data_IF_289588142792
#
_entry.id   IF_289588142792
#
_cell.length_a   1.000
_cell.length_b   1.000
_cell.length_c   1.000
_cell.angle_alpha   90.00
_cell.angle_beta   90.00
_cell.angle_gamma   90.00
#
_symmetry.space_group_name_H-M   'P 1'
#
loop_
_entity.id
_entity.type
_entity.pdbx_description
1 polymer ?
#
# COMPACT_ATOMS: atom_id res chain seq x y z
N UNK A 1 -6.33 -2.96 -18.78
CA UNK A 1 -5.91 -1.72 -19.80
C UNK A 1 -4.37 -1.70 -19.95
N UNK A 2 -4.01 -1.54 -21.19
CA UNK A 2 -2.82 -1.25 -21.85
C UNK A 2 -2.10 0.05 -20.83
N UNK A 3 -1.30 -0.06 -20.31
CA UNK A 3 -0.06 1.17 -19.67
C UNK A 3 0.37 2.08 -21.17
N UNK A 4 0.06 3.35 -20.86
CA UNK A 4 0.78 4.46 -21.67
C UNK A 4 1.61 4.27 -21.14
N UNK A 5 2.85 3.64 -22.46
CA UNK A 5 4.29 4.04 -22.37
C UNK A 5 4.75 4.99 -23.33
N UNK A 6 5.85 5.94 -23.33
CA UNK A 6 6.25 7.28 -24.13
C UNK A 6 7.46 6.26 -24.50
N UNK A 7 7.82 6.88 -25.61
CA UNK A 7 9.26 5.77 -26.57
C UNK A 7 10.43 6.56 -26.13
N UNK A 8 11.42 5.59 -25.58
CA UNK A 8 12.67 5.73 -25.34
C UNK A 8 13.51 6.56 -26.04
N UNK A 9 14.44 6.36 -25.93
CA UNK A 9 15.45 6.87 -26.79
C UNK A 9 16.14 5.94 -27.61
N UNK A 10 16.28 4.68 -27.09
CA UNK A 10 16.71 3.92 -28.02
C UNK A 10 15.63 3.77 -28.91
N UNK A 11 14.28 3.76 -28.61
CA UNK A 11 13.38 2.89 -29.66
C UNK A 11 13.17 4.22 -30.43
N UNK A 12 13.42 5.62 -30.39
CA UNK A 12 13.55 6.70 -31.59
C UNK A 12 15.51 6.24 -32.17
N UNK A 13 15.96 5.97 -32.08
CA UNK A 13 16.62 5.54 -32.91
C UNK A 13 16.71 4.49 -33.52
N UNK A 14 16.10 3.41 -33.42
CA UNK A 14 15.41 2.11 -33.84
C UNK A 14 14.21 2.82 -34.78
N UNK A 15 13.54 3.20 -34.91
CA UNK A 15 12.52 3.95 -35.57
C UNK A 15 13.17 5.03 -36.83
N UNK A 16 14.29 5.86 -36.48
CA UNK A 16 14.88 6.45 -37.18
C UNK A 16 15.20 5.17 -38.45
N UNK A 17 16.08 4.36 -38.25
CA UNK A 17 16.73 3.06 -39.00
C UNK A 17 15.66 2.25 -39.49
N UNK A 18 14.41 2.15 -39.27
CA UNK A 18 13.47 2.11 -40.04
C UNK A 18 13.18 2.65 -41.08
N UNK A 19 12.59 4.19 -40.70
CA UNK A 19 13.05 5.09 -41.47
C UNK A 19 13.57 5.24 -42.48
N UNK A 20 14.80 4.78 -42.33
CA UNK A 20 16.20 5.16 -43.40
C UNK A 20 15.64 4.20 -44.08
N UNK A 21 15.41 3.42 -43.65
CA UNK A 21 14.86 1.63 -44.82
C UNK A 21 13.67 1.56 -45.66
N UNK A 22 13.17 3.05 -45.65
CA UNK A 22 12.15 2.86 -46.34
C UNK A 22 10.31 2.43 -45.97
N UNK A 23 10.56 2.59 -44.38
CA UNK A 23 9.41 1.82 -44.41
C UNK A 23 7.87 2.44 -44.01
N UNK A 24 6.83 3.12 -43.87
CA UNK A 24 5.85 3.13 -43.56
C UNK A 24 5.85 4.02 -41.91
N UNK A 25 4.79 4.42 -41.55
CA UNK A 25 4.28 4.78 -40.44
C UNK A 25 3.82 3.48 -39.98
N UNK A 26 3.27 2.88 -40.63
CA UNK A 26 2.30 1.68 -40.44
C UNK A 26 2.98 0.52 -40.13
N UNK A 27 4.20 -0.26 -40.80
CA UNK A 27 5.14 -0.95 -40.67
C UNK A 27 6.13 -0.87 -39.62
N UNK A 28 6.76 0.35 -39.76
CA UNK A 28 7.57 1.08 -38.45
C UNK A 28 6.75 0.78 -36.73
N UNK A 29 5.29 0.90 -37.16
CA UNK A 29 4.43 0.98 -35.52
C UNK A 29 4.53 -0.66 -35.66
N UNK A 30 3.75 -1.34 -36.34
CA UNK A 30 3.97 -2.90 -35.90
C UNK A 30 4.93 -3.92 -35.66
N UNK A 31 6.52 -3.13 -36.45
CA UNK A 31 7.87 -3.63 -36.07
C UNK A 31 8.15 -3.01 -34.86
N UNK A 32 7.72 -1.67 -34.00
CA UNK A 32 7.94 -1.37 -32.36
C UNK A 32 6.53 -2.25 -31.77
N UNK A 33 6.08 -2.66 -31.80
CA UNK A 33 4.79 -3.14 -31.30
C UNK A 33 4.02 -1.65 -30.39
N UNK A 34 3.94 -0.41 -30.91
CA UNK A 34 2.75 0.41 -31.04
C UNK A 34 2.02 0.52 -31.77
N UNK A 35 1.03 1.84 -30.99
CA UNK A 35 0.17 1.66 -31.98
C UNK A 35 0.61 2.92 -33.28
N UNK A 36 -0.54 3.06 -34.43
CA UNK A 36 0.29 3.74 -35.37
C UNK A 36 0.29 5.11 -35.52
N UNK A 37 -0.81 5.90 -34.53
CA UNK A 37 -0.88 7.17 -33.54
C UNK A 37 0.49 7.68 -33.04
N UNK A 38 0.81 6.50 -32.37
CA UNK A 38 2.15 7.16 -31.86
C UNK A 38 3.37 7.17 -32.30
N UNK A 39 3.63 6.56 -33.74
CA UNK A 39 4.55 7.12 -34.51
C UNK A 39 4.11 8.56 -35.12
N UNK A 40 2.76 8.96 -35.71
CA UNK A 40 2.49 9.37 -36.12
C UNK A 40 2.68 10.82 -35.00
N UNK A 41 2.15 10.90 -33.93
CA UNK A 41 2.42 11.86 -32.91
C UNK A 41 3.94 12.60 -33.03
N UNK A 42 4.56 11.14 -32.90
CA UNK A 42 5.88 11.26 -32.66
C UNK A 42 6.51 12.25 -33.45
N UNK A 43 6.43 12.09 -34.61
CA UNK A 43 6.57 12.81 -35.83
C UNK A 43 6.18 13.85 -36.33
N UNK A 44 5.10 14.23 -36.05
CA UNK A 44 4.43 15.73 -35.77
C UNK A 44 4.82 16.10 -34.67
N UNK A 45 5.00 16.10 -33.50
CA UNK A 45 5.34 17.10 -32.48
C UNK A 45 7.18 17.40 -31.89
N UNK A 46 7.62 16.16 -32.76
CA UNK A 46 9.23 16.20 -31.96
C UNK A 46 10.16 15.93 -33.69
N UNK A 47 9.19 17.28 -34.46
CA UNK A 47 10.29 17.40 -35.62
C UNK A 47 10.84 18.91 -35.94
N UNK A 48 12.01 18.82 -36.22
CA UNK A 48 12.47 20.15 -36.77
C UNK A 48 12.66 20.85 -38.02
N UNK A 49 13.00 21.80 -38.24
CA UNK A 49 13.33 22.49 -39.39
C UNK A 49 13.67 21.70 -40.58
N UNK A 50 14.69 20.60 -40.53
CA UNK A 50 15.40 19.80 -41.65
C UNK A 50 15.07 18.71 -41.43
N UNK A 51 13.50 18.59 -40.51
CA UNK A 51 13.19 16.94 -40.09
C UNK A 51 13.23 16.12 -39.20
N UNK A 52 12.80 14.83 -38.79
CA UNK A 52 12.68 14.21 -37.55
C UNK A 52 14.16 13.28 -37.75
N UNK A 53 15.06 14.01 -36.37
CA UNK A 53 15.93 12.87 -35.81
C UNK A 53 15.67 12.58 -34.29
N UNK A 54 16.77 11.65 -33.88
CA UNK A 54 16.23 11.21 -32.82
C UNK A 54 16.34 11.91 -31.79
N UNK A 55 18.02 12.37 -31.65
CA UNK A 55 18.74 13.38 -30.86
C UNK A 55 17.66 14.52 -30.22
N UNK A 56 17.01 14.94 -31.45
CA UNK A 56 16.33 16.22 -31.70
C UNK A 56 14.88 15.65 -30.77
N UNK A 57 13.87 14.96 -31.09
CA UNK A 57 13.14 14.45 -30.62
C UNK A 57 13.45 14.34 -29.48
N UNK A 58 14.08 13.61 -28.97
CA UNK A 58 14.37 13.43 -27.28
C UNK A 58 14.62 15.23 -26.46
N UNK A 59 15.36 15.75 -26.93
CA UNK A 59 15.48 17.45 -26.59
C UNK A 59 14.39 17.70 -26.69
N UNK A 60 13.24 18.03 -27.15
CA UNK A 60 12.04 18.51 -27.61
C UNK A 60 11.00 18.05 -27.06
N UNK A 61 11.32 16.62 -26.63
CA UNK A 61 10.53 16.10 -25.01
C UNK A 61 10.51 16.37 -24.11
N UNK A 62 12.42 16.45 -23.64
CA UNK A 62 12.08 16.81 -22.46
C UNK A 62 12.18 18.19 -22.00
N UNK A 63 12.97 18.81 -22.89
CA UNK A 63 12.28 20.42 -22.48
C UNK A 63 10.37 20.64 -22.73
N UNK A 64 9.68 19.90 -23.26
CA UNK A 64 8.65 20.05 -23.19
C UNK A 64 7.61 19.47 -21.31
N UNK A 65 8.71 18.63 -20.83
CA UNK A 65 8.42 17.79 -19.94
C UNK A 65 8.70 18.86 -18.89
N UNK A 66 9.64 19.29 -19.15
CA UNK A 66 10.45 20.45 -18.01
C UNK A 66 9.26 21.72 -18.02
N UNK A 67 9.33 22.08 -19.00
CA UNK A 67 7.95 23.23 -19.23
C UNK A 67 6.48 23.17 -18.10
N UNK A 68 6.06 21.41 -18.34
CA UNK A 68 5.23 21.38 -17.72
C UNK A 68 5.56 20.52 -16.06
N UNK A 69 6.38 21.01 -15.93
CA UNK A 69 6.95 20.54 -14.66
C UNK A 69 6.30 22.45 -13.28
N UNK A 70 4.79 22.14 -13.51
CA UNK A 70 3.96 23.40 -12.63
C UNK A 70 4.44 23.02 -10.92
N UNK A 71 5.20 22.48 -10.63
CA UNK A 71 5.10 22.57 -9.19
C UNK A 71 5.87 23.98 -8.23
N UNK A 72 5.50 24.24 -7.50
CA UNK A 72 5.62 25.38 -6.42
C UNK A 72 7.35 24.90 -6.24
N UNK A 73 8.51 25.82 -6.71
CA UNK A 73 10.31 25.40 -6.61
C UNK A 73 10.23 26.09 -5.20
N UNK A 74 11.04 25.47 -4.47
CA UNK A 74 11.54 26.36 -3.25
C UNK A 74 13.09 26.39 -3.53
N UNK A 75 13.10 27.64 -3.41
CA UNK A 75 14.46 28.49 -3.69
C UNK A 75 15.87 27.43 -2.74
N UNK A 76 16.75 27.86 -3.22
CA UNK A 76 18.21 27.56 -2.44
C UNK A 76 18.09 28.45 -0.69
N UNK A 77 17.68 29.28 -0.70
CA UNK A 77 17.36 29.61 0.64
C UNK A 77 16.25 29.38 1.61
N UNK A 78 15.19 28.82 1.14
CA UNK A 78 13.84 27.81 1.70
C UNK A 78 14.40 26.40 1.76
N UNK A 79 15.43 25.82 1.15
CA UNK A 79 16.05 24.66 1.57
C UNK A 79 17.35 24.92 2.58
N UNK A 80 17.79 26.13 2.67
CA UNK A 80 18.84 25.95 4.22
C UNK A 80 18.50 26.14 5.14
N UNK A 81 17.46 26.97 5.03
CA UNK A 81 16.43 26.95 6.29
C UNK A 81 15.79 25.26 6.58
N UNK A 82 15.39 24.92 5.91
CA UNK A 82 14.91 23.30 6.45
C UNK A 82 15.92 22.89 7.01
N UNK A 83 17.49 22.62 6.31
CA UNK A 83 18.18 22.30 6.28
C UNK A 83 19.24 22.30 7.83
N UNK A 84 18.76 23.56 8.21
CA UNK A 84 19.00 24.12 9.78
C UNK A 84 18.43 23.54 10.61
N UNK A 85 16.99 23.46 10.39
CA UNK A 85 15.94 22.69 11.47
C UNK A 85 16.08 21.32 11.83
N UNK A 86 16.37 20.56 10.42
CA UNK A 86 16.64 18.91 9.93
C UNK A 86 17.84 18.80 10.85
N UNK A 87 19.33 19.58 10.51
CA UNK A 87 20.93 19.54 11.65
C UNK A 87 20.19 19.39 13.00
N UNK A 88 19.66 20.19 13.65
CA UNK A 88 18.66 20.55 15.10
C UNK A 88 17.76 19.20 15.37
N UNK A 89 17.96 18.31 14.86
CA UNK A 89 17.27 17.15 14.94
C UNK A 89 15.18 17.31 15.23
N UNK A 90 15.06 18.29 14.48
CA UNK A 90 13.89 18.43 14.36
C UNK A 90 13.33 17.50 13.32
N UNK A 91 12.54 16.77 12.93
CA UNK A 91 11.75 15.56 12.65
C UNK A 91 11.42 16.53 11.43
N UNK A 92 10.47 16.17 9.86
CA UNK A 92 10.45 16.97 8.81
C UNK A 92 8.96 17.62 9.38
N UNK A 93 8.36 16.68 10.02
CA UNK A 93 6.90 17.33 10.45
C UNK A 93 6.72 18.69 11.23
N UNK A 94 8.27 18.54 12.35
CA UNK A 94 8.47 19.62 13.23
C UNK A 94 8.58 20.62 12.62
N UNK A 95 9.67 20.46 11.73
CA UNK A 95 10.35 21.49 10.72
C UNK A 95 9.00 22.26 9.96
N UNK A 96 8.58 21.24 9.23
CA UNK A 96 7.65 22.15 8.33
C UNK A 96 6.56 22.93 9.08
N UNK A 97 5.79 22.11 10.59
CA UNK A 97 5.19 23.13 11.43
C UNK A 97 5.87 24.27 11.98
N UNK A 98 7.19 24.09 12.07
CA UNK A 98 8.20 25.46 13.06
C UNK A 98 7.95 26.59 11.52
N UNK A 99 8.27 26.31 10.62
CA UNK A 99 8.50 27.03 9.38
C UNK A 99 6.75 27.89 9.27
N UNK A 100 6.16 27.02 9.24
CA UNK A 100 4.57 28.00 8.93
C UNK A 100 4.50 28.53 10.05
N UNK A 101 4.35 28.43 11.58
CA UNK A 101 4.47 29.28 12.78
C UNK A 101 5.07 30.17 12.63
N UNK A 102 6.11 30.23 12.05
CA UNK A 102 7.31 31.58 12.25
C UNK A 102 6.61 32.42 10.55
N UNK A 103 6.10 32.27 10.06
CA UNK A 103 5.66 32.58 8.57
C UNK A 103 6.61 32.84 7.52
N UNK A 104 7.54 32.24 7.67
CA UNK A 104 8.88 31.65 6.90
C UNK A 104 8.68 31.45 5.94
N UNK A 105 8.08 30.12 5.29
CA UNK A 105 7.92 28.65 4.49
C UNK A 105 6.77 27.93 5.05
N UNK A 106 5.73 28.05 3.79
CA UNK A 106 5.16 26.89 3.95
C UNK A 106 5.47 25.55 2.80
N UNK A 107 5.70 24.82 3.46
CA UNK A 107 6.65 23.56 2.72
C UNK A 107 5.68 22.24 3.70
N UNK A 108 5.24 21.23 2.96
CA UNK A 108 4.97 19.97 3.63
C UNK A 108 5.93 19.29 3.41
N UNK A 109 6.01 18.55 4.97
CA UNK A 109 6.75 16.98 5.18
C UNK A 109 7.07 15.88 4.91
N UNK A 110 6.04 15.82 3.39
CA UNK A 110 6.62 14.74 2.48
C UNK A 110 7.61 15.67 1.24
N UNK A 111 7.58 16.62 1.22
CA UNK A 111 8.49 17.85 0.89
C UNK A 111 9.81 17.31 0.67
N UNK A 112 9.91 17.83 2.31
CA UNK A 112 11.20 17.58 3.17
C UNK A 112 11.86 16.21 2.85
N UNK A 113 10.72 15.01 3.11
CA UNK A 113 11.15 13.82 3.16
C UNK A 113 11.59 13.64 1.42
N UNK A 114 11.03 13.89 0.65
CA UNK A 114 11.88 13.82 -0.70
C UNK A 114 13.15 14.58 -0.92
N UNK A 115 13.71 15.75 -0.35
CA UNK A 115 14.79 16.56 0.08
C UNK A 115 15.65 15.85 0.42
N UNK A 116 15.39 15.54 1.83
CA UNK A 116 16.35 14.41 2.35
C UNK A 116 17.12 13.30 1.86
N UNK A 117 15.96 12.41 0.87
CA UNK A 117 16.08 11.08 0.08
C UNK A 117 16.74 11.46 -0.78
N UNK A 118 16.79 12.76 -1.58
CA UNK A 118 17.59 13.36 -2.57
C UNK A 118 19.39 13.49 -2.29
N UNK A 119 19.53 14.56 -1.22
CA UNK A 119 20.54 14.50 -0.95
C UNK A 119 20.97 13.38 -0.22
N UNK A 120 20.81 12.47 0.26
CA UNK A 120 21.42 10.86 0.47
C UNK A 120 21.80 10.08 -0.81
N UNK A 121 20.65 10.40 -1.66
CA UNK A 121 21.32 9.55 -3.23
C UNK A 121 22.55 10.54 -3.94
N UNK A 122 22.28 11.77 -3.30
CA UNK A 122 23.69 12.58 -4.10
C UNK A 122 25.15 12.70 -2.81
N UNK A 123 24.76 11.67 -1.81
CA UNK A 123 25.54 11.44 -1.15
C UNK A 123 25.62 12.24 0.27
N UNK A 124 24.62 13.38 1.08
CA UNK A 124 24.85 13.63 1.48
C UNK A 124 24.64 13.11 3.21
N UNK A 125 24.20 13.84 4.07
CA UNK A 125 24.36 13.56 5.32
C UNK A 125 23.11 14.09 6.31
N UNK A 126 21.92 14.45 5.34
CA UNK A 126 20.54 15.36 6.26
C UNK A 126 19.81 14.05 7.15
N UNK A 127 19.99 12.96 6.58
CA UNK A 127 19.28 11.89 6.66
C UNK A 127 19.79 11.27 8.09
N UNK A 128 20.95 11.16 8.49
CA UNK A 128 21.54 11.23 9.44
C UNK A 128 20.63 12.03 10.93
N UNK A 129 20.26 12.91 10.75
CA UNK A 129 19.43 13.81 11.76
C UNK A 129 18.16 13.34 12.02
N UNK A 130 17.67 12.75 10.70
CA UNK A 130 16.53 12.48 11.16
C UNK A 130 16.17 10.97 12.41
N UNK A 131 14.96 11.50 13.45
CA UNK A 131 15.25 10.69 14.72
C UNK A 131 14.77 8.92 14.68
N UNK A 132 14.33 8.56 13.26
CA UNK A 132 14.22 7.27 12.82
C UNK A 132 15.37 6.69 11.91
N UNK A 133 16.58 6.34 12.21
CA UNK A 133 17.91 5.87 12.08
C UNK A 133 17.91 4.17 11.56
N UNK A 134 16.34 3.84 11.32
CA UNK A 134 15.88 2.68 10.90
C UNK A 134 17.02 1.90 9.94
N UNK A 135 17.67 1.30 10.33
CA UNK A 135 18.15 1.00 8.40
C UNK A 135 17.40 0.14 7.46
N UNK A 136 16.50 -0.85 8.37
CA UNK A 136 15.18 -1.00 7.21
C UNK A 136 14.15 -1.02 8.77
N UNK A 137 13.00 -1.07 7.67
CA UNK A 137 11.82 -1.25 8.79
C UNK A 137 11.75 -2.47 9.09
N UNK A 138 11.11 -2.05 10.10
CA UNK A 138 10.73 -3.59 11.18
C UNK A 138 9.94 -4.59 10.57
N UNK A 139 10.44 -5.44 9.56
CA UNK A 139 8.81 -6.21 9.03
C UNK A 139 8.64 -7.01 10.25
N UNK A 140 7.29 -6.77 10.75
CA UNK A 140 6.85 -7.77 11.21
C UNK A 140 6.64 -9.17 11.02
N UNK A 141 7.46 -10.29 11.42
CA UNK A 141 7.71 -11.54 10.40
C UNK A 141 6.97 -11.96 10.04
N UNK A 142 6.38 -12.35 8.81
CA UNK A 142 5.21 -12.63 7.89
C UNK A 142 4.89 -14.17 9.05
N UNK A 143 3.15 -13.61 9.49
CA UNK A 143 2.51 -14.13 10.23
C UNK A 143 3.11 -15.77 10.59
N UNK A 144 3.80 -15.87 11.29
CA UNK A 144 4.54 -17.25 11.71
C UNK A 144 3.60 -17.49 13.23
N UNK A 145 2.92 -17.46 13.51
CA UNK A 145 1.82 -17.14 14.45
C UNK A 145 2.51 -18.86 15.80
N UNK A 146 3.63 -18.12 16.42
CA UNK A 146 4.31 -19.06 17.56
C UNK A 146 3.11 -19.51 18.73
N UNK A 147 1.67 -18.89 18.68
CA UNK A 147 0.89 -19.64 20.07
C UNK A 147 0.46 -20.69 19.76
N UNK A 148 0.97 -21.41 18.70
CA UNK A 148 0.53 -22.62 18.47
C UNK A 148 -1.67 -22.53 18.05
N UNK A 149 -1.47 -23.32 16.79
CA UNK A 149 -2.97 -23.55 16.53
C UNK A 149 -4.07 -24.35 17.33
N UNK A 150 -4.95 -24.01 17.09
CA UNK A 150 -6.18 -25.07 18.20
C UNK A 150 -6.02 -26.62 17.14
N UNK A 151 -5.89 -27.71 17.72
CA UNK A 151 -5.95 -28.75 17.70
C UNK A 151 -6.79 -29.21 17.30
N UNK A 152 -6.98 -29.70 15.82
CA UNK A 152 -8.25 -30.63 14.97
C UNK A 152 -9.76 -28.89 14.91
N UNK A 153 -9.37 -28.08 15.17
CA UNK A 153 -9.79 -26.68 14.55
C UNK A 153 -10.03 -27.07 13.25
N UNK A 154 -11.95 -27.33 13.08
CA UNK A 154 -12.50 -26.93 11.23
C UNK A 154 -12.33 -25.86 10.94
N UNK A 155 -11.25 -25.71 9.85
CA UNK A 155 -11.56 -23.70 9.12
C UNK A 155 -12.91 -23.36 8.88
N UNK A 156 -13.23 -22.56 9.13
CA UNK A 156 -14.52 -21.55 8.86
C UNK A 156 -14.49 -21.61 7.45
N UNK A 157 -13.76 -21.89 6.08
CA UNK A 157 -13.99 -22.68 5.00
C UNK A 157 -14.45 -24.07 5.37
N UNK A 158 -14.08 -24.57 5.81
CA UNK A 158 -14.73 -25.98 6.05
C UNK A 158 -16.17 -26.31 6.51
N UNK A 159 -16.94 -25.65 6.50
CA UNK A 159 -18.32 -25.25 6.88
C UNK A 159 -19.01 -26.10 5.72
N UNK A 160 -20.05 -26.76 6.53
CA UNK A 160 -21.22 -26.73 5.00
C UNK A 160 -21.62 -26.00 4.71
N UNK A 161 -22.04 -26.05 3.88
CA UNK A 161 -23.53 -25.04 2.75
C UNK A 161 -24.18 -24.53 3.54
N UNK A 162 -25.01 -25.28 3.92
CA UNK A 162 -26.65 -24.99 5.00
C UNK A 162 -26.22 -24.02 5.97
N UNK A 163 -25.05 -24.03 6.86
CA UNK A 163 -24.76 -23.06 7.54
C UNK A 163 -24.50 -21.54 7.59
N UNK A 164 -23.65 -21.73 5.94
CA UNK A 164 -23.69 -20.24 5.11
C UNK A 164 -25.60 -19.38 4.44
N UNK A 165 -25.81 -20.82 4.16
CA UNK A 165 -27.71 -20.09 3.48
C UNK A 165 -28.25 -19.97 5.14
N UNK A 166 -27.99 -20.46 6.09
CA UNK A 166 -28.75 -19.89 7.56
C UNK A 166 -30.41 -19.97 7.34
N UNK A 167 -30.34 -21.18 6.87
CA UNK A 167 -31.83 -21.46 6.54
C UNK A 167 -32.42 -22.98 7.48
N UNK A 168 -31.05 -23.08 8.75
CA UNK A 168 -31.89 -23.98 9.82
C UNK A 168 -31.40 -23.07 10.91
N UNK A 169 -32.26 -23.02 12.31
CA UNK A 169 -31.99 -23.01 13.37
C UNK A 169 -30.67 -23.85 13.78
N UNK A 170 -29.85 -23.74 15.27
CA UNK A 170 -29.18 -24.33 15.74
C UNK A 170 -27.35 -24.83 15.29
N UNK A 171 -27.08 -23.87 14.24
CA UNK A 171 -25.71 -23.65 13.76
C UNK A 171 -25.01 -22.38 14.59
N UNK A 172 -24.40 -22.61 15.54
CA UNK A 172 -23.59 -22.00 16.68
C UNK A 172 -22.20 -21.66 16.01
N UNK A 173 -22.15 -19.87 16.52
CA UNK A 173 -20.81 -19.27 16.56
C UNK A 173 -20.15 -19.07 17.40
N UNK A 174 -19.49 -19.03 18.19
CA UNK A 174 -18.30 -19.31 19.30
C UNK A 174 -17.07 -17.88 19.19
N UNK A 175 -17.23 -17.16 20.22
CA UNK A 175 -16.03 -15.85 20.49
C UNK A 175 -16.05 -15.97 21.79
N UNK A 176 -14.66 -15.28 22.07
CA UNK A 176 -14.10 -15.45 23.32
C UNK A 176 -13.71 -14.07 23.24
N UNK A 177 -14.45 -13.33 24.39
CA UNK A 177 -13.72 -11.79 24.71
C UNK A 177 -12.85 -11.84 25.47
N UNK A 178 -11.32 -10.97 26.01
CA UNK A 178 -10.17 -11.29 26.40
C UNK A 178 -10.08 -10.08 27.80
N UNK A 179 -10.79 -10.49 28.64
CA UNK A 179 -10.84 -9.29 29.64
C UNK A 179 -9.64 -8.21 29.96
N UNK A 180 -9.52 -7.26 30.63
CA UNK A 180 -8.36 -6.63 30.97
C UNK A 180 -7.13 -6.75 31.91
N UNK A 181 -5.89 -7.09 31.05
CA UNK A 181 -4.75 -7.46 31.43
C UNK A 181 -4.91 -8.93 31.70
N UNK A 182 -5.76 -9.76 30.61
CA UNK A 182 -5.51 -11.32 30.64
C UNK A 182 -6.12 -11.69 32.04
N UNK A 183 -6.97 -11.09 32.23
CA UNK A 183 -7.78 -11.24 33.82
C UNK A 183 -9.37 -11.81 33.36
N UNK A 184 -9.26 -13.04 33.23
CA UNK A 184 -10.49 -13.94 32.96
C UNK A 184 -11.28 -13.36 31.23
N UNK A 185 -12.56 -13.52 31.07
CA UNK A 185 -13.10 -13.20 29.93
C UNK A 185 -14.58 -13.34 30.00
N UNK A 186 -15.13 -13.48 29.09
CA UNK A 186 -16.53 -13.69 28.39
C UNK A 186 -16.54 -14.48 26.95
N UNK A 187 -16.82 -16.02 27.42
CA UNK A 187 -17.64 -16.67 25.78
C UNK A 187 -18.88 -16.07 25.43
N UNK A 188 -19.27 -15.70 24.40
CA UNK A 188 -20.33 -15.88 23.64
C UNK A 188 -20.43 -16.39 22.63
N UNK A 189 -21.48 -16.90 22.19
CA UNK A 189 -22.30 -18.03 21.34
C UNK A 189 -23.66 -17.50 20.36
N UNK A 190 -23.43 -17.20 19.31
CA UNK A 190 -24.53 -16.57 18.75
C UNK A 190 -24.99 -17.89 17.90
N UNK A 191 -26.44 -17.54 17.60
CA UNK A 191 -26.73 -18.61 16.80
C UNK A 191 -27.00 -18.11 15.34
N UNK A 192 -26.64 -18.46 14.19
CA UNK A 192 -26.36 -18.26 12.87
C UNK A 192 -27.53 -17.49 12.12
N UNK A 193 -28.80 -18.06 12.59
CA UNK A 193 -30.26 -17.20 11.69
C UNK A 193 -30.48 -16.58 12.47
N UNK A 194 -31.06 -17.24 13.76
CA UNK A 194 -31.95 -15.92 14.30
C UNK A 194 -31.37 -14.81 15.20
N UNK A 195 -29.91 -15.08 15.31
CA UNK A 195 -29.30 -14.44 16.08
C UNK A 195 -29.23 -14.14 17.14
N UNK A 196 -29.87 -15.06 17.83
CA UNK A 196 -29.82 -15.10 19.53
C UNK A 196 -28.79 -15.37 20.25
N UNK A 197 -28.32 -14.69 20.79
CA UNK A 197 -26.93 -14.80 21.66
C UNK A 197 -27.12 -15.36 22.87
N UNK A 198 -26.21 -16.50 23.58
CA UNK A 198 -25.57 -16.76 25.18
C UNK A 198 -24.33 -16.41 25.03
N UNK A 199 -24.38 -16.07 26.51
CA UNK A 199 -22.96 -15.33 26.78
C UNK A 199 -22.51 -16.01 28.81
N UNK A 200 -21.50 -16.39 28.76
CA UNK A 200 -20.84 -16.47 29.92
C UNK A 200 -19.68 -16.65 30.75
N UNK A 201 -19.43 -15.81 31.69
CA UNK A 201 -18.38 -15.66 32.51
C UNK A 201 -17.71 -16.56 32.87
N UNK A 202 -16.23 -16.32 32.37
CA UNK A 202 -15.04 -16.69 31.84
C UNK A 202 -13.83 -16.54 33.07
N UNK A 203 -13.51 -17.38 34.56
CA UNK A 203 -13.03 -16.79 35.39
C UNK A 203 -11.33 -17.11 34.95
N UNK A 204 -10.73 -17.93 33.81
CA UNK A 204 -9.39 -18.09 33.33
C UNK A 204 -10.01 -18.50 31.55
N UNK A 205 -8.79 -17.86 30.74
CA UNK A 205 -8.91 -17.93 29.39
C UNK A 205 -8.46 -19.62 29.06
N UNK A 206 -8.15 -20.59 30.34
CA UNK A 206 -7.63 -21.84 29.85
C UNK A 206 -8.73 -22.70 28.98
N UNK A 207 -8.09 -23.62 27.96
CA UNK A 207 -9.47 -24.29 27.23
C UNK A 207 -10.27 -25.21 28.10
N UNK A 208 -9.78 -25.65 28.99
CA UNK A 208 -11.36 -26.30 30.58
C UNK A 208 -12.41 -25.48 30.67
N UNK A 209 -11.88 -24.16 31.37
CA UNK A 209 -13.12 -23.05 31.77
C UNK A 209 -13.70 -22.46 30.32
N UNK A 210 -13.04 -22.65 29.75
CA UNK A 210 -13.92 -22.09 28.20
C UNK A 210 -14.63 -23.37 27.86
N UNK A 211 -14.49 -24.81 27.60
CA UNK A 211 -15.36 -26.05 27.37
C UNK A 211 -16.19 -26.09 28.23
N UNK A 212 -16.02 -25.74 29.69
CA UNK A 212 -16.74 -25.92 30.92
C UNK A 212 -18.22 -24.70 30.56
N UNK A 213 -17.77 -23.75 30.55
CA UNK A 213 -19.26 -22.66 30.28
C UNK A 213 -20.07 -22.47 28.92
N UNK A 214 -19.05 -23.06 28.00
CA UNK A 214 -19.71 -23.59 26.69
C UNK A 214 -20.19 -24.36 26.62
N UNK A 215 -20.33 -25.53 27.20
CA UNK A 215 -21.09 -26.67 27.52
C UNK A 215 -22.29 -26.69 28.16
N UNK A 216 -22.40 -25.58 29.28
CA UNK A 216 -23.24 -25.33 30.32
C UNK A 216 -24.21 -24.47 29.62
N UNK A 217 -23.80 -23.35 28.59
CA UNK A 217 -24.79 -22.51 28.38
C UNK A 217 -25.66 -23.63 27.03
N UNK A 218 -25.15 -24.26 26.05
CA UNK A 218 -25.20 -25.02 25.55
C UNK A 218 -26.66 -25.91 25.51
N UNK A 219 -26.32 -26.69 26.66
CA UNK A 219 -26.80 -28.00 27.41
C UNK A 219 -28.28 -27.58 27.37
N UNK A 220 -29.06 -26.39 27.70
CA UNK A 220 -30.56 -26.21 27.34
C UNK A 220 -30.93 -26.23 26.62
N UNK A 221 -30.24 -25.82 24.64
CA UNK A 221 -30.16 -26.16 23.83
C UNK A 221 -29.92 -27.12 22.76
N UNK A 222 -29.43 -28.21 23.35
CA UNK A 222 -28.42 -30.10 22.81
C UNK A 222 -29.26 -30.02 22.01
N UNK A 223 -30.67 -30.37 21.73
CA UNK A 223 -31.77 -30.82 20.67
C UNK A 223 -31.82 -30.21 19.79
N UNK A 224 -31.44 -28.82 19.46
CA UNK A 224 -31.32 -27.91 18.66
C UNK A 224 -29.98 -27.59 18.12
N UNK A 225 -28.27 -28.57 18.38
CA UNK A 225 -26.95 -27.57 17.72
C UNK A 225 -26.71 -28.87 17.58
N UNK A 226 -26.80 -28.42 16.05
CA UNK A 226 -26.24 -28.96 14.92
C UNK A 226 -24.57 -28.52 14.86
N UNK A 227 -24.52 -27.39 14.65
CA UNK A 227 -22.70 -27.19 14.46
C UNK A 227 -22.26 -26.33 15.42
N UNK A 228 -21.13 -26.41 15.85
CA UNK A 228 -20.68 -25.03 16.73
C UNK A 228 -19.14 -24.80 16.11
N UNK A 229 -19.00 -23.52 15.97
CA UNK A 229 -17.60 -22.93 15.42
C UNK A 229 -17.29 -22.24 16.68
N UNK A 230 -15.77 -22.10 16.38
CA UNK A 230 -14.96 -21.13 17.56
C UNK A 230 -14.35 -20.55 16.62
N UNK A 231 -13.94 -19.17 16.86
CA UNK A 231 -13.21 -17.89 16.06
C UNK A 231 -11.72 -18.10 17.04
#
# INVERSE_FOLDING_TARGET
>A
MKQYKQLTSGQRYQIYGLKQAGLNQTRIAQKMGVDKSTISREFRRNKGQRGWRPKQAQSLRDERRQACINGKQFSSECWAEVERLIREDLSPEQAANRLELEGELQISHEAIYRHVTADKRDGGDLHQHLRSQKPRRKRYASGQERRGMIKNRVSIDERPEIVDQKTRMGDWEGDTVIGKNHKGGLVTLAERKSRYVLAGHLRSKHAEGVTTVTTSLLSPHKDQCHTINIR
#
